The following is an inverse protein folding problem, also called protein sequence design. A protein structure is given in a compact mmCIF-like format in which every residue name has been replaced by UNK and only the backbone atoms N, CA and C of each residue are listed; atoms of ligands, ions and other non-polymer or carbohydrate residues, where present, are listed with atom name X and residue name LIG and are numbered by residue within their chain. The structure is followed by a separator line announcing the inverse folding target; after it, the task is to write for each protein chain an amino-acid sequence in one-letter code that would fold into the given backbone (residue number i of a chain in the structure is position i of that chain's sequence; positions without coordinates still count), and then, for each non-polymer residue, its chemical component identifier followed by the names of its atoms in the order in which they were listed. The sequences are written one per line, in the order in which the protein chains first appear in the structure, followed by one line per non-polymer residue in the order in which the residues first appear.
data_IF_622175590872
#
_entry.id   IF_622175590872
#
_cell.length_a   1.000
_cell.length_b   1.000
_cell.length_c   1.000
_cell.angle_alpha   90.00
_cell.angle_beta   90.00
_cell.angle_gamma   90.00
#
_symmetry.space_group_name_H-M   'P 1'
#
loop_
_entity.id
_entity.type
_entity.pdbx_description
1 polymer ?
#
# COMPACT_ATOMS: atom_id res chain seq x y z
N UNK A 1 16.24 -11.49 14.40
CA UNK A 1 15.30 -10.06 14.53
C UNK A 1 14.18 -10.47 15.43
N UNK A 2 14.25 -9.29 16.60
CA UNK A 2 12.79 -9.27 17.77
C UNK A 2 11.71 -8.93 16.34
N UNK A 3 10.57 -9.66 17.15
CA UNK A 3 9.31 -9.32 16.13
C UNK A 3 8.51 -7.57 16.84
N UNK A 4 8.51 -7.06 15.93
CA UNK A 4 7.31 -5.85 16.08
C UNK A 4 6.02 -6.01 16.45
N UNK A 5 5.03 -5.71 17.45
CA UNK A 5 3.80 -6.14 17.67
C UNK A 5 3.38 -4.41 16.66
N UNK A 6 4.01 -3.48 16.78
CA UNK A 6 3.48 -2.19 16.23
C UNK A 6 3.17 -2.51 14.43
N UNK A 7 4.27 -3.51 13.61
CA UNK A 7 4.07 -3.87 12.53
C UNK A 7 2.96 -4.75 12.46
N UNK A 8 2.59 -5.94 13.33
CA UNK A 8 1.77 -6.77 13.15
C UNK A 8 0.49 -5.70 12.83
N UNK A 9 0.11 -5.52 14.13
CA UNK A 9 -0.65 -4.36 13.90
C UNK A 9 -1.45 -3.66 12.76
N UNK A 10 -0.08 -3.09 12.21
CA UNK A 10 -0.31 -1.78 10.88
C UNK A 10 -0.75 -2.71 9.91
N UNK A 11 0.04 -4.17 9.34
CA UNK A 11 -0.54 -5.04 8.58
C UNK A 11 -1.77 -5.64 8.76
N UNK A 12 -2.33 -6.09 10.51
CA UNK A 12 -3.91 -6.29 10.48
C UNK A 12 -4.90 -5.23 10.28
N UNK A 13 -4.55 -3.99 10.25
CA UNK A 13 -5.14 -2.44 9.97
C UNK A 13 -5.61 -2.46 8.72
N UNK A 14 -3.91 -2.54 7.85
CA UNK A 14 -4.15 -2.65 6.26
C UNK A 14 -5.11 -3.31 5.54
N UNK A 15 -5.38 -4.56 6.16
CA UNK A 15 -5.90 -6.08 5.40
C UNK A 15 -7.42 -6.21 5.98
N UNK A 16 -7.71 -5.99 7.36
CA UNK A 16 -9.58 -4.87 7.54
C UNK A 16 -9.76 -4.35 6.39
N UNK A 17 -8.78 -3.09 6.80
CA UNK A 17 -9.05 -1.64 6.51
C UNK A 17 -9.97 -2.06 4.24
N UNK A 18 -8.49 -3.03 3.76
CA UNK A 18 -9.00 -3.53 2.75
C UNK A 18 -9.71 -4.14 2.01
N UNK A 19 -10.07 -5.01 2.82
CA UNK A 19 -11.44 -6.35 3.41
C UNK A 19 -12.93 -4.91 3.01
N UNK A 20 -12.80 -4.22 3.62
CA UNK A 20 -13.96 -3.38 3.75
C UNK A 20 -14.13 -2.73 2.68
N UNK A 21 -12.94 -1.83 2.33
CA UNK A 21 -13.11 -1.40 1.02
C UNK A 21 -13.93 -1.91 0.23
N UNK A 22 -13.38 -3.76 0.13
CA UNK A 22 -14.15 -4.18 -1.17
C UNK A 22 -15.47 -4.87 -0.85
N UNK A 23 -15.78 -4.65 0.33
CA UNK A 23 -16.94 -5.03 0.54
C UNK A 23 -18.30 -4.33 -0.04
N UNK A 24 -17.99 -3.07 -0.80
CA UNK A 24 -18.73 -2.12 -1.40
C UNK A 24 -19.02 -2.93 -2.30
N UNK A 25 -18.58 -4.14 -2.92
CA UNK A 25 -18.83 -4.69 -3.79
C UNK A 25 -20.45 -5.54 -3.72
N UNK A 26 -20.21 -6.05 -2.25
CA UNK A 26 -21.93 -6.39 -2.21
C UNK A 26 -22.47 -5.32 -1.40
N UNK A 27 -21.95 -4.33 -0.81
CA UNK A 27 -22.97 -3.45 -0.46
C UNK A 27 -22.89 -2.21 -1.24
N UNK A 28 -23.16 -1.77 -2.18
CA UNK A 28 -22.74 -0.14 -3.05
C UNK A 28 -23.00 0.69 -1.95
N UNK A 29 -24.34 0.87 -1.49
CA UNK A 29 -24.98 1.67 -1.06
C UNK A 29 -23.79 2.00 0.78
N UNK A 30 -23.15 1.24 1.04
CA UNK A 30 -22.12 1.89 2.18
C UNK A 30 -21.12 2.32 2.01
N UNK A 31 -21.34 3.83 1.47
CA UNK A 31 -20.62 4.66 0.90
C UNK A 31 -18.85 5.06 2.39
N UNK A 32 -19.50 4.59 3.44
CA UNK A 32 -18.71 4.34 4.45
C UNK A 32 -17.65 3.31 4.49
N UNK A 33 -17.52 2.46 4.04
CA UNK A 33 -17.00 1.23 3.83
C UNK A 33 -15.42 1.38 2.91
N UNK A 34 -16.27 2.51 1.75
CA UNK A 34 -14.98 2.97 1.00
C UNK A 34 -13.96 4.02 1.21
N UNK A 35 -14.63 4.80 2.55
CA UNK A 35 -14.15 5.63 2.97
C UNK A 35 -12.91 5.07 3.97
N UNK A 36 -13.58 4.42 4.51
CA UNK A 36 -12.67 3.55 6.14
C UNK A 36 -11.44 2.78 4.98
N UNK A 37 -11.53 2.05 3.55
CA UNK A 37 -10.93 1.57 2.98
C UNK A 37 -9.49 2.12 2.28
N UNK A 38 -9.89 3.84 2.48
CA UNK A 38 -8.89 4.32 2.38
C UNK A 38 -7.60 4.60 3.06
N UNK A 39 -7.97 3.50 4.34
CA UNK A 39 -6.96 3.38 5.14
C UNK A 39 -5.45 2.15 4.60
N UNK A 40 -5.92 1.59 3.76
CA UNK A 40 -5.85 0.28 3.23
C UNK A 40 -4.00 0.68 3.02
N UNK A 41 -4.50 1.06 1.75
CA UNK A 41 -2.86 1.64 1.35
C UNK A 41 -1.76 2.44 1.66
N UNK A 42 -1.83 3.24 2.11
CA UNK A 42 -0.87 4.06 3.69
C UNK A 42 -0.16 3.06 4.04
N UNK A 43 -0.83 2.09 4.82
CA UNK A 43 -0.52 1.16 6.02
C UNK A 43 0.06 0.15 5.30
N UNK A 44 0.03 -0.68 4.38
CA UNK A 44 0.74 -1.06 3.05
C UNK A 44 2.06 -0.81 2.58
N UNK A 45 1.99 0.68 2.31
CA UNK A 45 3.18 1.35 2.07
C UNK A 45 4.18 1.14 3.29
N UNK A 46 3.67 1.44 3.88
CA UNK A 46 4.40 1.68 5.77
C UNK A 46 4.66 0.43 6.07
N UNK A 47 4.09 -0.72 6.06
CA UNK A 47 4.66 -2.04 5.87
C UNK A 47 5.78 -2.31 5.25
N UNK A 48 5.75 -1.82 4.23
CA UNK A 48 6.74 -1.75 2.95
C UNK A 48 8.31 -1.39 3.57
N UNK A 49 7.84 0.05 3.98
CA UNK A 49 9.47 0.75 4.37
C UNK A 49 9.75 0.00 5.71
N UNK A 50 8.94 -0.40 6.95
CA UNK A 50 9.41 -0.77 8.03
C UNK A 50 9.92 -1.91 7.49
N UNK A 51 9.66 -2.92 6.93
CA UNK A 51 10.64 -4.17 6.20
C UNK A 51 11.57 -3.11 5.60
N UNK A 52 11.70 -2.25 4.66
CA UNK A 52 13.16 -1.89 3.80
C UNK A 52 14.00 -1.30 4.99
N UNK A 53 13.24 -0.60 5.79
CA UNK A 53 14.04 0.09 7.09
C UNK A 53 14.99 -1.08 8.07
N UNK A 54 14.62 -1.97 8.03
CA UNK A 54 15.35 -3.15 8.54
C UNK A 54 16.66 -3.74 8.22
N UNK A 55 16.59 -3.44 7.18
CA UNK A 55 17.52 -4.16 6.00
C UNK A 55 19.01 -2.98 6.28
N UNK A 56 20.50 -4.24 6.38
CA UNK A 56 21.27 -2.54 6.35
C UNK A 56 22.12 -2.09 4.86
N UNK A 57 21.89 -0.98 4.90
CA UNK A 57 21.95 0.35 4.19
C UNK A 57 23.14 -0.69 3.29
N UNK A 58 23.70 0.02 2.09
CA UNK A 58 24.58 -1.04 1.31
C UNK A 58 24.64 -2.46 1.40
N UNK A 59 23.26 -3.32 1.66
CA UNK A 59 22.84 -4.72 1.33
C UNK A 59 21.38 -4.65 0.08
N UNK A 60 21.92 -3.81 -0.82
CA UNK A 60 20.70 -4.42 -1.77
C UNK A 60 20.48 -5.64 -2.36
N UNK A 61 21.11 -6.20 -2.82
CA UNK A 61 21.09 -7.40 -3.22
C UNK A 61 21.40 -8.74 -1.94
N UNK A 62 20.53 -8.99 -1.12
CA UNK A 62 20.07 -9.86 -0.18
C UNK A 62 19.57 -10.88 -0.78
N UNK A 63 19.60 -11.89 -0.24
CA UNK A 63 18.69 -13.53 -0.50
C UNK A 63 16.92 -12.87 -0.19
N UNK A 64 17.01 -11.99 1.04
CA UNK A 64 15.77 -11.40 1.69
C UNK A 64 15.00 -10.72 1.04
N UNK A 65 15.83 -10.03 0.37
CA UNK A 65 15.77 -8.96 -0.61
C UNK A 65 15.12 -9.54 -1.76
N UNK A 66 15.69 -9.90 -2.53
CA UNK A 66 15.42 -10.77 -3.47
C UNK A 66 13.89 -11.86 -3.12
N UNK A 67 13.86 -12.36 -2.32
CA UNK A 67 12.84 -13.16 -1.58
C UNK A 67 11.72 -12.27 -1.64
N UNK A 68 11.93 -11.29 -1.24
CA UNK A 68 10.66 -10.48 -1.17
C UNK A 68 9.91 -9.32 -2.10
N UNK A 69 11.44 -9.35 -3.40
CA UNK A 69 10.65 -8.76 -4.37
C UNK A 69 9.79 -10.14 -5.28
N UNK A 70 10.19 -10.99 -5.31
CA UNK A 70 9.76 -12.10 -5.37
C UNK A 70 8.52 -12.44 -4.96
N UNK A 71 8.35 -12.64 -3.83
CA UNK A 71 6.97 -12.68 -3.11
C UNK A 71 5.95 -11.78 -3.96
N UNK A 72 6.36 -10.48 -4.22
CA UNK A 72 5.49 -9.15 -4.34
C UNK A 72 4.94 -9.66 -5.61
N UNK A 73 5.91 -9.72 -6.89
CA UNK A 73 5.64 -9.56 -7.95
C UNK A 73 5.11 -11.16 -8.25
N UNK A 74 5.32 -12.70 -7.45
CA UNK A 74 4.38 -13.50 -7.84
C UNK A 74 2.71 -13.09 -7.52
N UNK A 75 2.70 -12.69 -6.16
CA UNK A 75 1.24 -12.34 -6.00
C UNK A 75 0.57 -11.42 -7.21
N UNK A 76 1.41 -10.64 -7.20
CA UNK A 76 1.00 -9.26 -8.19
C UNK A 76 0.22 -9.81 -9.41
N UNK A 77 0.91 -10.95 -10.33
CA UNK A 77 0.64 -11.71 -11.37
C UNK A 77 -0.76 -12.38 -10.76
N UNK A 78 -0.57 -12.88 -9.52
CA UNK A 78 -1.51 -14.25 -9.02
C UNK A 78 -2.99 -13.19 -9.21
N UNK A 79 -2.80 -12.19 -8.63
CA UNK A 79 -3.98 -11.19 -7.74
C UNK A 79 -4.70 -10.74 -8.91
N UNK A 80 -3.68 -10.38 -10.45
CA UNK A 80 -4.86 -9.88 -11.12
C UNK A 80 -6.19 -10.34 -12.03
N UNK A 81 -6.08 -12.06 -11.80
CA UNK A 81 -7.00 -12.53 -12.57
C UNK A 81 -8.09 -12.33 -11.28
N UNK A 82 -8.38 -12.49 -10.17
CA UNK A 82 -9.38 -12.45 -9.15
C UNK A 82 -9.87 -10.97 -8.92
N UNK A 83 -8.68 -10.06 -9.16
CA UNK A 83 -8.81 -8.52 -9.24
C UNK A 83 -9.74 -8.43 -10.22
N UNK A 84 -9.37 -8.62 -11.32
CA UNK A 84 -10.15 -8.47 -13.23
C UNK A 84 -12.00 -9.07 -12.89
N UNK A 85 -11.77 -10.23 -12.59
CA UNK A 85 -13.48 -11.16 -11.91
C UNK A 85 -14.33 -10.09 -11.03
N UNK A 86 -13.36 -9.31 -10.05
CA UNK A 86 -14.68 -8.51 -9.25
C UNK A 86 -14.97 -7.18 -9.64
N UNK A 87 -13.51 -6.44 -10.37
CA UNK A 87 -13.73 -5.07 -11.21
C UNK A 87 -12.91 -5.40 -12.24
N UNK A 88 -14.30 -5.67 -13.52
CA UNK A 88 -13.95 -5.99 -15.00
C UNK A 88 -13.96 -4.41 -15.53
N UNK A 89 -14.38 -3.41 -15.05
CA UNK A 89 -14.82 -1.84 -15.79
C UNK A 89 -13.53 -1.34 -14.82
N UNK A 90 -11.82 -2.19 -14.52
CA UNK A 90 -10.71 -1.01 -13.72
C UNK A 90 -10.64 -0.69 -14.93
N UNK A 91 -10.14 0.89 -15.35
CA UNK A 91 -8.81 0.97 -15.95
C UNK A 91 -7.26 0.48 -15.87
N UNK A 92 -7.29 0.47 -14.61
CA UNK A 92 -6.04 -0.06 -13.47
C UNK A 92 -5.63 -1.29 -13.46
N UNK A 93 -4.40 -1.53 -13.47
CA UNK A 93 -4.02 -3.20 -12.59
C UNK A 93 -4.15 -3.10 -10.75
N UNK A 94 -3.94 -4.21 -10.82
CA UNK A 94 -4.62 -4.69 -9.18
C UNK A 94 -3.21 -3.76 -8.59
N UNK A 95 -3.28 -3.89 -7.35
CA UNK A 95 -2.44 -2.69 -6.20
C UNK A 95 -1.19 -2.97 -6.23
N UNK A 96 -0.74 -4.83 -5.83
CA UNK A 96 0.31 -5.06 -6.49
C UNK A 96 1.57 -4.12 -6.56
N UNK A 97 1.22 -4.06 -8.24
CA UNK A 97 2.52 -3.74 -9.08
C UNK A 97 2.53 -2.47 -8.44
N UNK A 98 1.78 -1.51 -8.20
CA UNK A 98 2.16 -0.29 -7.45
C UNK A 98 3.13 -0.48 -6.28
N UNK A 99 2.54 -1.27 -5.51
CA UNK A 99 3.41 -1.89 -4.18
C UNK A 99 4.77 -2.20 -4.66
N UNK A 100 4.98 -3.16 -5.37
CA UNK A 100 6.04 -3.68 -6.11
C UNK A 100 7.21 -2.61 -6.32
N UNK A 101 6.64 -1.72 -7.49
CA UNK A 101 7.60 -0.40 -8.09
C UNK A 101 7.72 0.51 -6.64
N UNK A 102 7.11 0.29 -6.10
CA UNK A 102 7.38 1.03 -4.40
C UNK A 102 8.09 0.88 -3.76
N UNK A 103 8.53 -0.81 -3.61
CA UNK A 103 9.68 -1.42 -2.70
C UNK A 103 10.79 -0.71 -3.46
N UNK A 104 11.32 -1.05 -4.73
CA UNK A 104 12.44 -0.74 -5.25
C UNK A 104 12.64 1.02 -5.08
N UNK A 105 11.80 1.71 -4.92
CA UNK A 105 12.40 3.00 -4.86
C UNK A 105 12.41 3.36 -3.26
N UNK A 106 12.17 2.58 -2.19
CA UNK A 106 11.91 2.64 -0.87
C UNK A 106 13.25 1.99 -0.95
N UNK A 107 13.81 1.16 -1.44
CA UNK A 107 15.18 0.42 -1.42
C UNK A 107 16.31 1.79 -2.02
N UNK A 108 16.08 2.35 -2.94
CA UNK A 108 16.99 3.01 -3.88
C UNK A 108 17.46 4.73 -2.74
N UNK A 109 16.03 5.13 -2.13
CA UNK A 109 16.21 5.95 -0.76
C UNK A 109 16.65 5.19 0.77
N UNK A 110 16.65 3.80 0.96
CA UNK A 110 17.42 3.21 1.63
C UNK A 110 18.66 3.20 1.61
N UNK A 111 19.20 2.69 0.69
CA UNK A 111 20.61 2.00 0.75
C UNK A 111 21.44 3.31 -0.31
N UNK A 112 20.78 4.25 -0.37
CA UNK A 112 21.55 5.34 -0.92
C UNK A 112 22.61 5.53 -1.71
N UNK A 113 22.97 3.93 -2.49
CA UNK A 113 24.56 4.01 -3.77
C UNK A 113 24.17 4.42 -4.67
N UNK A 114 24.99 4.35 -5.62
CA UNK A 114 24.83 4.56 -7.10
C UNK A 114 23.54 3.64 -7.56
N UNK A 115 23.68 2.56 -7.11
CA UNK A 115 22.97 1.15 -8.48
C UNK A 115 21.62 1.61 -7.77
N UNK A 116 21.71 1.45 -6.22
CA UNK A 116 19.89 1.70 -5.85
C UNK A 116 19.12 2.70 -6.06
N UNK A 117 19.99 3.92 -6.05
CA UNK A 117 19.48 5.07 -6.69
C UNK A 117 19.11 4.90 -8.68
N UNK A 118 19.93 4.70 -9.48
CA UNK A 118 19.59 4.85 -10.80
C UNK A 118 18.43 3.27 -11.08
N UNK A 119 17.98 2.41 -10.00
CA UNK A 119 17.35 1.30 -9.74
C UNK A 119 15.84 2.28 -9.60
N UNK A 120 15.81 2.89 -8.11
CA UNK A 120 14.47 4.09 -8.20
C UNK A 120 14.26 5.05 -8.93
N UNK A 121 15.99 5.72 -9.12
CA UNK A 121 15.38 6.67 -10.79
C UNK A 121 14.68 6.18 -12.27
N UNK A 122 15.20 4.89 -12.84
CA UNK A 122 14.53 3.93 -13.40
C UNK A 122 13.15 3.33 -13.09
N UNK A 123 12.81 2.69 -12.06
CA UNK A 123 11.44 2.47 -11.54
C UNK A 123 10.67 4.02 -11.37
N UNK A 124 11.06 5.10 -10.66
CA UNK A 124 10.16 6.03 -10.96
C UNK A 124 9.70 6.54 -12.69
N UNK A 125 10.65 6.74 -13.17
CA UNK A 125 10.58 6.58 -15.18
C UNK A 125 9.17 5.34 -15.61
N UNK A 126 9.66 4.70 -15.56
CA UNK A 126 8.56 3.04 -15.51
C UNK A 126 7.39 3.56 -14.68
N UNK A 127 7.39 3.75 -14.04
CA UNK A 127 6.17 4.62 -13.06
C UNK A 127 5.13 5.77 -13.86
N UNK A 128 6.09 6.60 -13.93
CA UNK A 128 5.41 7.80 -15.05
C UNK A 128 5.11 7.28 -16.43
N UNK A 129 5.99 6.30 -17.05
CA UNK A 129 4.73 6.01 -18.23
C UNK A 129 3.76 4.69 -17.78
N UNK A 130 3.56 4.09 -16.86
CA UNK A 130 2.70 3.20 -16.64
C UNK A 130 1.43 3.74 -15.44
N UNK A 131 2.08 5.99 -15.57
CA UNK A 131 1.05 6.16 -14.62
C UNK A 131 -0.80 6.02 -14.60
N UNK A 132 -1.09 5.75 -16.04
CA UNK A 132 -2.62 5.42 -15.93
C UNK A 132 -2.86 3.93 -15.51
N UNK A 133 -1.99 3.24 -15.93
CA UNK A 133 -2.21 1.62 -15.73
C UNK A 133 -2.09 1.15 -13.52
N UNK A 134 -1.43 2.09 -13.31
CA UNK A 134 -0.94 1.63 -11.69
C UNK A 134 -2.19 2.52 -11.07
N UNK A 135 -2.71 1.50 -10.12
CA UNK A 135 -4.12 1.98 -9.12
C UNK A 135 -3.78 3.42 -8.05
N UNK A 136 -3.10 3.66 -7.86
CA UNK A 136 -2.64 5.16 -6.85
C UNK A 136 -1.34 5.78 -8.34
N UNK A 137 -1.09 5.67 -9.18
CA UNK A 137 0.15 6.43 -10.03
C UNK A 137 1.04 6.45 -9.79
N UNK A 138 2.33 7.25 -10.00
CA UNK A 138 3.52 7.74 -9.46
C UNK A 138 3.27 8.13 -7.98
N UNK A 139 2.65 8.92 -7.28
CA UNK A 139 2.86 9.23 -5.96
C UNK A 139 2.27 8.11 -5.03
N UNK A 140 1.46 6.66 -5.61
CA UNK A 140 1.67 5.81 -4.85
C UNK A 140 2.77 4.79 -4.85
N UNK A 141 3.71 4.97 -5.79
CA UNK A 141 4.82 4.12 -5.77
C UNK A 141 5.82 4.95 -5.62
N UNK A 142 5.56 6.34 -4.95
CA UNK A 142 6.36 7.34 -3.98
C UNK A 142 6.23 7.10 -2.29
N UNK A 143 5.10 6.49 -1.95
CA UNK A 143 4.99 6.60 -0.84
C UNK A 143 5.45 5.92 0.14
N UNK A 144 5.85 4.23 0.15
CA UNK A 144 7.10 3.69 0.52
C UNK A 144 8.26 4.49 1.18
N UNK A 145 8.87 4.91 -0.08
CA UNK A 145 10.35 5.46 -0.04
C UNK A 145 9.77 6.94 0.81
N UNK A 146 8.96 7.57 0.59
CA UNK A 146 8.68 8.29 1.82
C UNK A 146 8.61 8.10 3.35
N UNK A 147 8.29 6.91 3.44
CA UNK A 147 7.26 6.14 4.87
C UNK A 147 9.13 5.86 5.20
N UNK A 148 9.69 5.80 4.51
CA UNK A 148 11.37 5.63 5.26
C UNK A 148 11.81 6.52 5.16
N UNK A 149 11.97 7.87 4.48
CA UNK A 149 12.51 9.05 5.14
C UNK A 149 11.45 9.64 7.14
N UNK A 150 10.24 9.27 6.93
CA UNK A 150 9.33 9.49 7.99
C UNK A 150 9.69 8.46 9.25
N UNK A 151 10.46 7.31 8.90
CA UNK A 151 10.71 6.62 9.52
C UNK A 151 12.12 6.55 10.72
N UNK A 152 12.87 7.51 9.57
CA UNK A 152 14.60 7.96 9.66
C UNK A 152 14.56 8.27 10.52
N UNK A 153 13.79 9.63 10.32
CA UNK A 153 13.42 11.04 10.98
C UNK A 153 12.84 12.21 10.84
N UNK A 154 13.21 12.90 12.13
CA UNK A 154 11.50 13.80 12.02
C UNK A 154 12.02 15.39 10.94
N UNK A 155 12.76 15.19 9.87
CA UNK A 155 13.17 16.35 9.37
C UNK A 155 11.81 16.39 8.02
N UNK A 156 11.47 14.84 7.59
CA UNK A 156 10.35 14.54 6.95
C UNK A 156 9.01 13.97 6.67
N UNK A 157 8.85 13.97 8.09
CA UNK A 157 8.00 13.35 8.91
C UNK A 157 6.37 13.64 8.70
N UNK A 158 6.28 14.60 7.70
CA UNK A 158 4.81 15.15 6.64
C UNK A 158 4.49 14.78 5.65
N UNK A 159 6.02 14.31 5.39
CA UNK A 159 5.64 13.52 3.66
C UNK A 159 4.94 12.42 3.22
N UNK A 160 5.25 11.50 4.05
CA UNK A 160 3.85 10.17 4.13
C UNK A 160 2.67 10.61 3.52
N UNK A 161 2.38 11.72 4.79
CA UNK A 161 0.49 12.10 4.81
C UNK A 161 0.06 12.86 3.72
N UNK A 162 0.97 13.83 3.46
CA UNK A 162 0.78 14.65 2.13
C UNK A 162 0.82 13.80 0.76
N UNK A 163 1.73 12.94 0.71
CA UNK A 163 1.60 11.56 -0.38
C UNK A 163 0.22 10.79 -0.25
N UNK A 164 0.23 10.24 0.53
CA UNK A 164 -0.99 9.64 1.02
C UNK A 164 -2.24 10.50 0.69
N UNK A 165 -2.59 11.84 1.07
CA UNK A 165 -3.43 11.96 0.16
C UNK A 165 -3.88 12.10 -0.82
N UNK A 166 -2.91 13.09 -1.58
CA UNK A 166 -2.28 12.71 -3.51
C UNK A 166 -2.72 11.76 -3.46
N UNK A 167 -2.12 10.56 -3.05
CA UNK A 167 -2.19 9.10 -4.00
C UNK A 167 -3.81 8.76 -3.59
N UNK A 168 -4.73 9.15 -3.20
CA UNK A 168 -5.86 8.73 -3.18
C UNK A 168 -6.32 9.69 -3.79
N UNK A 169 -6.42 11.18 -4.08
CA UNK A 169 -6.92 12.05 -4.97
C UNK A 169 -6.97 11.76 -6.42
N UNK A 170 -6.22 10.50 -6.64
CA UNK A 170 -6.35 10.25 -8.42
C UNK A 170 -7.65 10.68 -8.88
N UNK A 171 -8.31 9.28 -8.84
CA UNK A 171 -9.39 9.52 -9.57
C UNK A 171 -10.84 10.43 -9.24
N UNK A 172 -10.55 11.93 -8.58
CA UNK A 172 -11.43 12.28 -8.36
C UNK A 172 -11.02 14.09 -8.71
N UNK A 173 -9.68 14.19 -8.76
CA UNK A 173 -8.88 15.96 -8.68
C UNK A 173 -9.64 15.79 -10.61
N UNK A 174 -9.80 15.09 -11.63
CA UNK A 174 -10.51 15.39 -12.97
C UNK A 174 -11.91 14.95 -12.82
N UNK A 175 -12.92 14.35 -11.82
CA UNK A 175 -14.05 14.27 -12.79
C UNK A 175 -15.27 15.06 -11.83
N UNK A 176 -15.10 16.06 -10.57
CA UNK A 176 -15.69 16.28 -9.93
C UNK A 176 -15.17 17.62 -9.22
N UNK A 177 -14.69 19.11 -9.64
CA UNK A 177 -14.50 19.89 -8.62
C UNK A 177 -15.63 20.37 -7.63
N UNK A 178 -16.29 19.65 -6.99
CA UNK A 178 -17.07 19.61 -5.54
C UNK A 178 -16.17 18.54 -4.54
N UNK A 179 -15.96 19.65 -3.80
CA UNK A 179 -15.98 18.96 -2.64
C UNK A 179 -16.67 18.44 -1.91
N UNK A 180 -16.88 17.37 -2.46
CA UNK A 180 -18.03 16.54 -1.64
C UNK A 180 -17.15 15.69 -0.27
N UNK A 181 -17.78 16.14 0.99
CA UNK A 181 -17.95 15.39 1.98
C UNK A 181 -17.23 14.32 2.42
N UNK A 182 -17.65 13.31 1.42
CA UNK A 182 -16.81 11.95 1.10
C UNK A 182 -15.68 11.56 0.39
N UNK A 183 -15.19 13.37 -0.29
CA UNK A 183 -13.91 13.34 -0.69
C UNK A 183 -12.93 13.73 0.23
N UNK A 184 -13.12 15.10 0.97
CA UNK A 184 -12.52 14.94 2.42
C UNK A 184 -12.00 14.00 3.66
N UNK A 185 -13.18 12.92 3.43
CA UNK A 185 -13.11 12.01 4.52
C UNK A 185 -12.50 11.11 3.93
N UNK A 186 -12.32 10.46 2.93
CA UNK A 186 -11.13 9.65 2.18
C UNK A 186 -9.82 10.38 2.09
N UNK A 187 -9.77 11.67 2.11
CA UNK A 187 -8.46 12.23 2.35
C UNK A 187 -7.63 12.13 3.67
N UNK A 188 -9.16 12.58 4.84
CA UNK A 188 -8.32 12.60 6.06
C UNK A 188 -8.40 11.23 6.80
N UNK A 189 -8.82 9.90 5.47
CA UNK A 189 -8.41 8.67 6.42
C UNK A 189 -7.51 8.25 5.54
N UNK A 190 -7.21 8.65 4.69
CA UNK A 190 -5.40 8.49 4.29
C UNK A 190 -4.83 9.16 4.55
N UNK A 191 -4.75 9.97 4.64
CA UNK A 191 -3.71 11.02 5.81
C UNK A 191 -3.70 10.51 7.49
N UNK A 192 -4.62 10.07 8.46
CA UNK A 192 -4.57 9.46 9.44
C UNK A 192 -4.26 8.26 9.38
N UNK A 193 -4.31 7.23 8.22
CA UNK A 193 -3.74 6.15 7.98
C UNK A 193 -2.17 6.16 8.45
N UNK A 194 -1.46 7.38 7.65
CA UNK A 194 0.02 7.64 7.45
C UNK A 194 0.24 8.23 8.48
N UNK A 195 -0.19 9.00 9.45
CA UNK A 195 0.47 9.75 10.87
C UNK A 195 -0.22 8.46 12.09
N UNK A 196 -1.21 7.66 12.23
CA UNK A 196 -1.45 6.69 12.92
C UNK A 196 -0.57 5.55 12.74
N UNK A 197 0.13 5.52 11.81
CA UNK A 197 0.65 3.87 11.33
C UNK A 197 2.59 4.87 11.53
N UNK A 198 3.04 6.16 11.45
CA UNK A 198 4.28 5.90 11.71
C UNK A 198 3.92 6.10 13.24
N UNK A 199 2.98 6.44 13.63
CA UNK A 199 2.89 6.55 15.85
C UNK A 199 2.96 5.53 15.93
N UNK A 200 2.42 4.03 15.73
CA UNK A 200 2.45 2.94 15.95
C UNK A 200 3.13 2.21 16.00
N UNK A 201 4.63 2.72 14.91
CA UNK A 201 5.77 1.88 15.02
C UNK A 201 6.52 2.84 15.64
N UNK A 202 6.56 3.70 15.91
CA UNK A 202 7.35 4.91 17.05
C UNK A 202 7.47 3.96 18.51
N UNK A 203 6.05 3.70 18.81
CA UNK A 203 5.59 2.51 20.10
C UNK A 203 5.99 1.56 20.47
N UNK A 204 6.88 1.13 21.40
CA UNK A 204 6.88 0.28 21.82
C UNK A 204 5.79 -0.69 22.54
N UNK A 205 4.94 -1.23 21.44
CA UNK A 205 3.54 -1.82 22.08
C UNK A 205 3.65 -3.17 22.70
N UNK A 206 3.57 -3.12 24.15
CA UNK A 206 3.30 -4.47 24.83
C UNK A 206 2.41 -5.47 24.42
N UNK A 207 1.64 -5.56 23.19
CA UNK A 207 0.58 -6.30 22.94
C UNK A 207 0.93 -7.61 22.22
N UNK A 208 0.08 -8.32 22.60
CA UNK A 208 0.57 -9.69 21.94
C UNK A 208 -0.52 -9.51 20.33
N UNK A 209 -0.33 -9.13 19.46
CA UNK A 209 -0.19 -9.43 17.97
C UNK A 209 -0.36 -10.54 17.43
N UNK A 210 -1.21 -11.32 17.28
CA UNK A 210 -0.97 -12.43 15.95
C UNK A 210 -0.38 -11.73 14.19
N UNK A 211 1.11 -12.84 14.52
CA UNK A 211 1.93 -12.05 13.34
C UNK A 211 1.59 -12.26 11.89
N UNK A 212 1.28 -11.04 10.86
CA UNK A 212 1.30 -11.52 9.58
C UNK A 212 2.53 -11.64 8.87
N UNK A 213 2.47 -12.90 8.41
CA UNK A 213 3.66 -13.43 7.79
C UNK A 213 3.16 -13.32 6.02
N UNK A 214 3.92 -15.11 5.54
CA UNK A 214 3.92 -15.05 4.02
C UNK A 214 2.34 -15.39 4.07
N UNK A 215 1.16 -15.76 4.88
CA UNK A 215 0.08 -16.27 4.92
C UNK A 215 -0.95 -14.60 4.09
N UNK A 216 -0.22 -13.94 4.82
CA UNK A 216 -0.86 -12.22 4.13
C UNK A 216 -1.01 -12.10 2.54
N UNK A 217 0.05 -12.67 2.21
CA UNK A 217 0.01 -12.74 0.55
C UNK A 217 -1.32 -13.07 -0.26
N UNK A 218 -1.48 -14.38 0.39
CA UNK A 218 -2.39 -15.12 0.12
C UNK A 218 -4.20 -14.23 0.42
N UNK A 219 -3.94 -13.87 1.62
CA UNK A 219 -5.39 -12.68 1.52
C UNK A 219 -5.51 -12.29 0.62
N UNK A 220 -4.80 -11.45 -0.26
CA UNK A 220 -5.36 -10.54 -1.48
C UNK A 220 -6.35 -11.32 -2.21
N UNK A 221 -5.45 -12.25 -3.56
CA UNK A 221 -6.00 -12.47 -3.99
C UNK A 221 -7.54 -13.44 -3.48
N UNK A 222 -7.40 -14.54 -2.62
CA UNK A 222 -8.21 -14.99 -1.82
C UNK A 222 -9.42 -14.22 -1.23
N UNK A 223 -9.85 -13.27 -0.62
CA UNK A 223 -10.93 -12.33 -0.39
C UNK A 223 -11.28 -11.88 -1.77
N UNK A 224 -10.39 -11.43 -2.72
CA UNK A 224 -11.49 -11.07 -3.59
C UNK A 224 -11.63 -12.27 -4.41
N UNK A 225 -11.53 -13.29 -4.47
CA UNK A 225 -12.28 -14.34 -5.05
C UNK A 225 -13.53 -14.74 -4.03
N UNK A 226 -12.83 -14.80 -3.24
CA UNK A 226 -14.30 -15.12 -1.91
C UNK A 226 -15.52 -14.14 -2.52
N UNK A 227 -15.43 -12.83 -2.61
CA UNK A 227 -16.12 -11.67 -2.40
C UNK A 227 -16.77 -11.94 -3.84
N UNK A 228 -15.88 -12.33 -4.68
CA UNK A 228 -16.90 -12.73 -6.31
C UNK A 228 -17.17 -13.75 -6.01
N UNK A 229 -17.01 -15.07 -5.59
CA UNK A 229 -18.15 -15.85 -5.31
C UNK A 229 -19.45 -15.65 -4.89
N UNK A 230 -19.23 -14.98 -3.63
CA UNK A 230 -20.47 -14.35 -2.78
C UNK A 230 -21.17 -13.32 -3.48
N UNK A 231 -20.90 -12.43 -4.25
CA UNK A 231 -21.42 -11.85 -5.27
C UNK A 231 -22.04 -12.36 -6.16
N UNK A 232 -21.42 -13.83 -6.84
CA UNK A 232 -22.27 -14.16 -7.95
C UNK A 232 -23.30 -15.13 -7.11
N UNK A 233 -23.43 -15.51 -6.10
CA UNK A 233 -24.13 -16.15 -5.52
C UNK A 233 -25.94 -15.18 -5.03
N UNK A 234 -25.66 -13.87 -5.06
CA UNK A 234 -25.86 -12.84 -4.47
C UNK A 234 -27.75 -12.96 -5.50
N UNK A 235 -28.54 -12.98 -5.26
CA UNK A 235 -29.69 -12.97 -6.36
C UNK A 235 -30.09 -11.53 -7.08
#
# INVERSE_FOLDING_TARGET
MRRDAGLDLVKWLAMLSMLLDHLRYLWPDAYGLFVVGRLAFPLFCLGIAANVARTRPGELFSEGNARYLGWLLVFSLLSELPYRLLSPESATLNVMPTLLLGLMVAWGVHHGERTSLLLAAATVLIATLLHQQLMYGVLGVLLPAAFVQGLKGLRWWWLPAALAVLANGRNRWFAELGLVADTLASFAMACAAALLGLYLLHRALSLKIWPVGRWGYLFYPGHLLALHVLRSAMP
#
